data_IF_871195096993
#
_entry.id   IF_871195096993
#
_cell.length_a   1.000
_cell.length_b   1.000
_cell.length_c   1.000
_cell.angle_alpha   90.00
_cell.angle_beta   90.00
_cell.angle_gamma   90.00
#
_symmetry.space_group_name_H-M   'P 1'
#
loop_
_entity.id
_entity.type
_entity.pdbx_description
1 polymer ?
#
# COMPACT_ATOMS: atom_id res chain seq x y z
N UNK A 1 -19.32 16.70 11.06
CA UNK A 1 -18.10 16.44 9.77
C UNK A 1 -18.03 15.28 9.16
N UNK A 2 -17.81 14.21 9.93
CA UNK A 2 -17.37 12.35 9.47
C UNK A 2 -18.66 12.23 9.59
N UNK A 3 -20.09 12.44 9.10
CA UNK A 3 -21.07 11.88 8.69
C UNK A 3 -21.48 11.75 7.12
N UNK A 4 -20.15 12.66 6.55
CA UNK A 4 -20.22 12.68 4.64
C UNK A 4 -19.23 11.61 4.46
N UNK A 5 -19.59 10.71 3.91
CA UNK A 5 -18.70 9.59 3.76
C UNK A 5 -17.89 9.95 2.43
N UNK A 6 -17.29 10.99 1.86
CA UNK A 6 -16.63 12.10 0.95
C UNK A 6 -15.70 12.90 1.68
N UNK A 7 -15.95 13.47 2.71
CA UNK A 7 -15.37 13.99 3.69
C UNK A 7 -14.17 13.40 4.21
N UNK A 8 -14.70 12.34 5.06
CA UNK A 8 -13.78 11.06 5.31
C UNK A 8 -12.90 10.72 4.15
N UNK A 9 -13.06 10.29 3.33
CA UNK A 9 -12.22 10.06 2.38
C UNK A 9 -11.24 11.30 1.64
N UNK A 10 -12.12 12.49 1.21
CA UNK A 10 -10.43 13.88 1.15
C UNK A 10 -9.81 14.09 2.45
N UNK A 11 -10.36 13.89 3.64
CA UNK A 11 -8.99 13.74 4.79
C UNK A 11 -7.78 12.81 4.63
N UNK A 12 -8.81 11.76 4.31
CA UNK A 12 -7.43 10.57 3.93
C UNK A 12 -6.59 10.63 2.96
N UNK A 13 -7.34 11.43 2.05
CA UNK A 13 -6.34 11.61 0.67
C UNK A 13 -5.60 13.05 0.86
N UNK A 14 -5.86 13.96 1.68
CA UNK A 14 -5.06 15.29 2.50
C UNK A 14 -4.23 14.97 3.41
N UNK A 15 -3.92 13.51 3.95
CA UNK A 15 -3.23 13.09 4.60
C UNK A 15 -2.02 12.15 3.92
N UNK A 16 -2.45 11.50 3.41
CA UNK A 16 -1.77 10.53 2.46
C UNK A 16 -0.91 11.82 1.23
N UNK A 17 -1.72 12.51 0.55
CA UNK A 17 -0.60 13.22 0.10
C UNK A 17 0.22 14.29 0.61
N UNK A 18 0.04 14.74 1.99
CA UNK A 18 1.06 15.29 3.14
C UNK A 18 1.89 14.55 2.85
N UNK A 19 1.77 13.25 3.67
CA UNK A 19 2.89 12.31 3.96
C UNK A 19 3.61 11.74 2.61
N UNK A 20 3.20 12.26 1.48
CA UNK A 20 3.72 11.54 0.36
C UNK A 20 5.10 12.79 -0.50
N UNK A 21 4.53 13.89 -0.18
CA UNK A 21 4.93 15.02 -0.17
C UNK A 21 6.26 15.68 1.17
N UNK A 22 6.32 15.36 2.67
CA UNK A 22 7.07 15.26 3.22
C UNK A 22 7.92 14.06 3.25
N UNK A 23 7.87 13.14 2.47
CA UNK A 23 8.54 11.84 2.06
C UNK A 23 9.64 12.63 0.93
N UNK A 24 8.75 12.99 -0.27
CA UNK A 24 9.39 13.33 -1.22
C UNK A 24 10.43 14.15 -1.21
N UNK A 25 10.01 15.63 -0.04
CA UNK A 25 10.54 16.92 -0.09
C UNK A 25 11.69 16.37 0.71
N UNK A 26 10.99 15.93 2.14
CA UNK A 26 12.82 15.58 2.90
C UNK A 26 13.46 14.29 3.27
N UNK A 27 13.12 13.39 2.66
CA UNK A 27 13.70 11.70 2.74
C UNK A 27 14.01 11.57 1.30
N UNK A 28 14.34 12.86 0.35
CA UNK A 28 14.42 11.77 -1.12
C UNK A 28 15.76 11.85 -1.34
N UNK A 29 16.36 11.35 -0.36
CA UNK A 29 17.76 10.51 -0.33
C UNK A 29 18.14 9.03 -0.53
N UNK A 30 19.13 8.10 -0.56
CA UNK A 30 19.62 6.95 -1.25
C UNK A 30 18.40 6.34 -0.70
N UNK A 31 17.91 6.37 0.41
CA UNK A 31 16.58 5.41 0.93
C UNK A 31 15.87 5.78 0.18
N UNK A 32 15.42 6.85 -0.14
CA UNK A 32 14.13 7.27 -0.54
C UNK A 32 13.31 6.15 -1.55
N UNK A 33 13.29 5.01 -1.90
CA UNK A 33 12.98 3.92 -2.62
C UNK A 33 11.97 3.09 -1.09
N UNK A 34 13.18 2.93 -0.62
CA UNK A 34 12.81 1.61 0.92
C UNK A 34 11.73 2.81 1.39
N UNK A 35 12.19 4.04 1.88
CA UNK A 35 11.42 4.43 2.68
C UNK A 35 9.70 4.20 1.95
N UNK A 36 9.74 5.00 0.76
CA UNK A 36 8.54 4.84 0.75
C UNK A 36 8.06 3.51 0.21
N UNK A 37 8.65 2.40 0.15
CA UNK A 37 7.93 1.07 0.45
C UNK A 37 7.34 0.79 1.79
N UNK A 38 8.03 1.10 2.94
CA UNK A 38 7.72 1.48 4.35
C UNK A 38 6.62 2.07 4.28
N UNK A 39 6.15 3.31 3.59
CA UNK A 39 5.05 3.85 4.19
C UNK A 39 3.98 3.35 3.64
N UNK A 40 4.35 3.09 2.06
CA UNK A 40 2.87 2.47 1.37
C UNK A 40 2.54 1.02 2.27
N UNK A 41 3.67 0.21 2.87
CA UNK A 41 3.30 -1.28 3.70
C UNK A 41 2.70 -0.95 4.98
N UNK A 42 3.06 0.47 5.32
CA UNK A 42 2.66 0.64 7.08
C UNK A 42 1.84 1.66 7.20
N UNK A 43 2.38 3.23 7.23
CA UNK A 43 1.33 3.89 7.58
C UNK A 43 0.11 4.18 6.40
N UNK A 44 -0.20 4.11 5.10
CA UNK A 44 -1.45 3.96 4.32
C UNK A 44 -2.35 3.14 4.88
N UNK A 45 -2.33 1.36 5.11
CA UNK A 45 -3.09 1.04 5.74
C UNK A 45 -3.92 1.58 6.91
N UNK A 46 -3.38 1.87 7.91
CA UNK A 46 -3.58 2.62 9.27
C UNK A 46 -4.11 4.01 9.07
N UNK A 47 -3.72 4.65 8.22
CA UNK A 47 -4.54 5.93 7.60
C UNK A 47 -6.10 5.59 6.91
N UNK A 48 -6.34 4.69 6.31
CA UNK A 48 -7.46 4.18 5.84
C UNK A 48 -8.07 3.05 6.70
N UNK A 49 -7.53 2.63 7.34
CA UNK A 49 -8.11 2.33 8.65
C UNK A 49 -8.85 2.87 9.50
N UNK A 50 -7.78 3.91 9.88
CA UNK A 50 -8.40 5.02 11.16
C UNK A 50 -9.79 5.93 10.64
N UNK A 51 -9.44 6.06 9.16
CA UNK A 51 -10.65 6.86 8.34
C UNK A 51 -11.92 5.92 8.33
N UNK A 52 -11.55 4.84 7.85
CA UNK A 52 -12.69 3.82 7.86
C UNK A 52 -13.83 3.63 9.19
N UNK A 53 -12.48 3.65 10.37
CA UNK A 53 -13.23 3.08 11.49
C UNK A 53 -13.94 5.06 12.10
N UNK A 54 -13.52 6.20 11.91
CA UNK A 54 -14.55 7.13 12.27
C UNK A 54 -15.12 7.53 11.29
N UNK A 55 -15.75 6.85 10.24
CA UNK A 55 -16.39 7.20 9.35
C UNK A 55 -17.51 6.03 9.46
N UNK A 56 -17.38 4.86 9.70
CA UNK A 56 -18.09 3.95 10.63
C UNK A 56 -18.85 4.42 11.51
N UNK A 57 -18.09 4.40 12.91
CA UNK A 57 -18.37 5.03 14.30
C UNK A 57 -19.28 5.93 14.39
N UNK A 58 -18.86 7.29 13.43
CA UNK A 58 -19.64 8.35 13.71
C UNK A 58 -20.82 8.22 13.08
N UNK A 59 -21.45 7.29 11.83
CA UNK A 59 -22.53 7.45 11.72
C UNK A 59 -23.74 6.45 12.31
N UNK A 60 -22.71 5.36 12.80
CA UNK A 60 -23.65 4.37 13.69
C UNK A 60 -23.97 5.49 15.26
N UNK A 61 -23.26 6.02 15.62
CA UNK A 61 -23.61 7.27 16.59
C UNK A 61 -24.81 7.88 16.52
N UNK A 62 -25.13 8.26 15.39
CA UNK A 62 -25.86 8.77 14.36
C UNK A 62 -27.47 8.25 14.29
N UNK A 63 -27.21 7.02 13.87
CA UNK A 63 -28.33 6.48 13.05
C UNK A 63 -28.86 4.84 13.98
N UNK A 64 -27.74 5.02 15.03
CA UNK A 64 -27.87 3.88 16.49
C UNK A 64 -28.22 2.07 15.82
N UNK A 65 -28.83 2.36 14.62
CA UNK A 65 -28.96 1.07 13.98
C UNK A 65 -28.65 0.84 12.30
N UNK A 66 -27.38 -0.06 12.51
CA UNK A 66 -27.02 -0.01 11.38
C UNK A 66 -26.92 -1.28 10.80
N UNK A 67 -26.84 -1.77 9.42
CA UNK A 67 -27.65 -2.33 8.79
C UNK A 67 -26.23 -2.82 8.45
N UNK A 68 -26.11 -3.88 7.84
CA UNK A 68 -24.21 -4.57 6.93
C UNK A 68 -23.94 -3.46 5.57
N UNK A 69 -24.74 -3.71 5.24
CA UNK A 69 -24.31 -2.78 3.92
C UNK A 69 -23.74 -1.31 4.21
N UNK A 70 -24.59 -0.55 5.57
CA UNK A 70 -24.17 0.14 5.39
C UNK A 70 -23.07 0.49 6.30
N UNK A 71 -22.73 -0.49 6.89
CA UNK A 71 -21.68 -0.21 7.59
C UNK A 71 -20.44 -0.63 6.69
N UNK A 72 -20.12 -1.84 5.82
CA UNK A 72 -19.34 -2.18 4.97
C UNK A 72 -19.54 -0.73 3.62
N UNK A 73 -20.60 0.21 3.55
CA UNK A 73 -19.83 1.43 2.66
C UNK A 73 -19.48 2.46 3.18
N UNK A 74 -20.09 2.82 4.59
CA UNK A 74 -19.50 3.48 5.30
C UNK A 74 -17.91 3.38 5.25
N UNK A 75 -17.42 1.74 5.30
CA UNK A 75 -16.19 1.71 5.45
C UNK A 75 -15.14 2.16 3.54
N UNK A 76 -16.07 1.30 2.95
CA UNK A 76 -15.49 1.05 1.80
C UNK A 76 -15.07 2.47 1.16
N UNK A 77 -16.65 3.29 0.74
CA UNK A 77 -16.64 4.36 0.20
C UNK A 77 -14.93 5.42 0.83
N UNK A 78 -14.93 5.69 1.68
CA UNK A 78 -13.80 6.97 2.09
C UNK A 78 -12.56 6.21 1.70
N UNK A 79 -12.23 4.78 2.14
CA UNK A 79 -10.89 4.74 1.69
C UNK A 79 -10.68 4.09 -0.06
N UNK A 80 -11.87 4.00 -0.40
CA UNK A 80 -11.55 4.10 -2.28
C UNK A 80 -11.76 5.09 -2.48
N UNK A 81 -12.52 6.50 -2.54
CA UNK A 81 -12.50 7.74 -2.77
C UNK A 81 -10.83 8.41 -2.05
N UNK A 82 -10.12 8.35 -1.12
CA UNK A 82 -9.14 8.74 -0.16
C UNK A 82 -7.83 7.79 -1.15
N UNK A 83 -8.09 6.48 -1.23
CA UNK A 83 -6.68 6.02 -1.97
C UNK A 83 -6.58 6.57 -3.67
N UNK A 84 -8.22 6.23 -4.47
CA UNK A 84 -8.26 6.86 -6.00
C UNK A 84 -7.70 8.24 -5.90
N UNK A 85 -8.21 8.95 -5.20
CA UNK A 85 -7.09 10.14 -5.39
C UNK A 85 -5.58 10.43 -5.45
N UNK A 86 -5.49 9.99 -4.05
CA UNK A 86 -3.97 10.00 -3.64
C UNK A 86 -3.40 9.19 -5.08
N UNK A 87 -3.73 7.81 -5.12
CA UNK A 87 -2.76 7.51 -6.60
C UNK A 87 -2.77 8.20 -7.75
N UNK A 88 -4.01 8.75 -8.47
CA UNK A 88 -4.08 9.88 -9.08
C UNK A 88 -3.06 10.89 -9.27
N UNK A 89 -2.95 11.59 -8.27
CA UNK A 89 -1.99 12.63 -7.83
C UNK A 89 -0.20 12.41 -7.69
N UNK A 90 -0.29 10.92 -7.13
CA UNK A 90 1.00 10.57 -6.94
C UNK A 90 1.49 10.26 -8.22
N UNK A 91 0.51 9.69 -9.52
CA UNK A 91 1.13 9.29 -10.24
C UNK A 91 1.44 10.42 -10.97
N UNK A 92 0.75 11.25 -10.87
CA UNK A 92 0.75 12.24 -12.14
C UNK A 92 2.34 13.01 -11.53
N UNK A 93 1.93 13.21 -10.38
CA UNK A 93 3.61 13.72 -10.10
C UNK A 93 4.70 13.30 -10.25
N UNK A 94 4.61 11.97 -9.96
CA UNK A 94 6.38 11.28 -10.85
C UNK A 94 6.46 10.81 -12.13
N UNK A 95 5.30 11.02 -12.84
CA UNK A 95 4.87 11.03 -14.61
C UNK A 95 5.80 12.27 -14.70
N UNK A 96 5.27 13.06 -14.28
CA UNK A 96 5.87 14.57 -14.48
C UNK A 96 7.35 15.21 -13.76
N UNK A 97 7.56 14.97 -12.79
CA UNK A 97 8.47 14.34 -11.88
C UNK A 97 9.75 13.86 -12.33
N UNK A 98 10.83 13.79 -13.69
CA UNK A 98 11.60 12.85 -14.34
C UNK A 98 12.39 12.71 -13.37
N UNK A 99 13.10 13.78 -12.81
CA UNK A 99 14.45 13.35 -11.78
C UNK A 99 13.83 12.18 -10.00
N UNK A 100 12.78 12.15 -9.66
CA UNK A 100 11.76 11.54 -8.93
C UNK A 100 11.76 9.99 -9.53
N UNK A 101 11.15 9.89 -10.76
CA UNK A 101 11.00 8.78 -11.18
C UNK A 101 12.47 7.91 -11.62
N UNK A 102 13.07 8.72 -12.19
CA UNK A 102 14.97 8.24 -12.86
C UNK A 102 15.33 7.70 -11.05
N UNK A 103 15.15 8.40 -10.03
CA UNK A 103 15.88 8.24 -9.01
C UNK A 103 15.10 7.02 -8.48
N UNK A 104 13.38 6.61 -8.51
CA UNK A 104 13.00 5.81 -8.11
C UNK A 104 13.50 4.30 -8.52
N UNK A 105 13.33 4.46 -10.17
CA UNK A 105 13.75 3.28 -11.13
C UNK A 105 15.17 2.55 -10.54
N UNK A 106 16.29 3.38 -10.30
CA UNK A 106 17.30 3.31 -9.58
C UNK A 106 17.41 2.71 -8.69
N UNK A 107 16.98 3.25 -7.80
CA UNK A 107 16.82 2.70 -6.25
C UNK A 107 15.93 1.12 -6.71
N UNK A 108 15.26 1.10 -7.02
CA UNK A 108 14.05 -0.29 -7.21
C UNK A 108 15.61 -1.34 -7.60
N UNK A 109 15.96 -0.55 -8.83
CA UNK A 109 16.65 -1.93 -9.18
C UNK A 109 18.28 -1.91 -8.22
N UNK A 110 19.30 -1.18 -8.04
CA UNK A 110 19.96 -1.43 -6.97
C UNK A 110 19.55 -2.31 -5.33
N UNK A 111 17.55 -1.88 -5.36
CA UNK A 111 17.44 -2.98 -3.63
C UNK A 111 17.46 -4.13 -4.03
N UNK A 112 17.28 -4.59 -5.41
CA UNK A 112 17.75 -6.49 -5.98
C UNK A 112 18.79 -6.65 -5.75
N UNK A 113 20.00 -6.00 -6.30
CA UNK A 113 21.42 -5.87 -6.03
C UNK A 113 21.41 -6.24 -4.59
N UNK A 114 21.19 -5.30 -3.82
CA UNK A 114 21.95 -5.29 -2.14
C UNK A 114 21.09 -6.48 -1.69
N UNK A 115 19.50 -6.67 -1.79
CA UNK A 115 18.65 -8.40 -1.37
C UNK A 115 20.15 -9.40 -2.05
N UNK A 116 20.05 -9.46 -2.83
CA UNK A 116 20.65 -10.76 -3.62
C UNK A 116 21.66 -10.78 -2.89
N UNK A 117 23.06 -10.00 -2.63
CA UNK A 117 24.47 -10.26 -2.50
C UNK A 117 24.19 -10.47 -0.98
N UNK A 118 23.26 -9.95 -0.09
CA UNK A 118 22.45 -9.79 1.41
C UNK A 118 22.41 -11.62 1.13
N UNK A 119 21.84 -12.18 0.84
CA UNK A 119 21.09 -13.27 0.67
C UNK A 119 22.00 -14.32 0.29
N UNK A 120 22.58 -13.90 -0.65
CA UNK A 120 23.88 -15.06 -0.89
C UNK A 120 24.84 -14.90 0.07
N UNK A 121 25.68 -13.64 0.36
CA UNK A 121 26.53 -13.81 1.46
C UNK A 121 25.88 -14.56 2.96
N UNK A 122 24.94 -13.97 3.03
CA UNK A 122 24.08 -14.75 4.14
C UNK A 122 24.17 -16.39 4.67
N UNK A 123 23.55 -16.81 3.18
CA UNK A 123 23.70 -18.00 2.63
C UNK A 123 24.88 -18.95 2.73
N UNK A 124 26.09 -18.34 2.10
CA UNK A 124 27.39 -19.26 2.04
C UNK A 124 27.77 -19.38 3.20
N UNK A 125 27.66 -18.58 3.95
CA UNK A 125 28.11 -18.14 5.65
C UNK A 125 27.82 -19.73 6.09
N UNK A 126 26.70 -20.38 6.24
CA UNK A 126 26.10 -21.47 6.69
C UNK A 126 25.64 -22.66 5.99
N UNK A 127 26.13 -22.79 4.55
CA UNK A 127 26.28 -24.29 3.52
C UNK A 127 27.05 -24.61 3.47
N UNK A 128 27.48 -25.93 3.71
CA UNK A 128 28.65 -26.19 3.68
C UNK A 128 29.52 -25.82 2.30
N UNK A 129 30.92 -25.93 1.72
CA UNK A 129 31.58 -26.31 0.70
C UNK A 129 31.24 -27.25 0.06
N UNK A 130 31.42 -28.13 -1.35
CA UNK A 130 31.42 -28.81 -1.88
C UNK A 130 30.07 -29.69 -1.41
N UNK A 131 28.71 -29.31 -1.37
CA UNK A 131 27.46 -29.71 -1.44
C UNK A 131 26.56 -28.89 -3.04
N UNK A 132 25.45 -30.20 -3.18
CA UNK A 132 24.84 -29.89 -3.99
C UNK A 132 23.54 -28.41 -3.16
N UNK A 133 23.69 -28.55 -2.20
CA UNK A 133 22.81 -27.29 -1.89
C UNK A 133 23.85 -25.89 -1.88
N UNK A 134 25.19 -25.81 -2.16
CA UNK A 134 26.12 -24.65 -2.27
C UNK A 134 25.82 -24.93 -3.90
N UNK A 135 25.84 -25.51 -4.97
CA UNK A 135 25.92 -25.67 -5.98
C UNK A 135 24.60 -25.05 -6.67
N UNK A 136 23.47 -25.47 -5.84
CA UNK A 136 21.94 -24.50 -6.29
C UNK A 136 22.12 -23.18 -5.49
N UNK A 137 22.78 -22.66 -4.48
CA UNK A 137 22.89 -21.22 -4.20
C UNK A 137 23.60 -20.41 -5.28
N UNK A 138 24.58 -21.32 -5.33
CA UNK A 138 25.65 -20.08 -6.65
C UNK A 138 24.81 -20.42 -8.12
N UNK A 139 24.17 -21.22 -8.35
CA UNK A 139 23.25 -21.40 -9.81
C UNK A 139 21.92 -20.25 -9.43
N UNK A 140 21.66 -20.43 -8.44
CA UNK A 140 20.71 -19.13 -8.22
C UNK A 140 20.73 -17.68 -7.88
N UNK A 141 22.20 -17.60 -7.36
CA UNK A 141 23.05 -16.27 -6.90
C UNK A 141 23.24 -15.85 -8.80
N UNK A 142 23.95 -16.66 -9.88
CA UNK A 142 23.91 -16.44 -11.21
C UNK A 142 23.12 -15.99 -12.39
N UNK A 143 21.71 -16.96 -11.48
CA UNK A 143 20.35 -16.68 -12.47
C UNK A 143 19.97 -15.45 -11.95
N UNK A 144 19.89 -14.80 -10.57
CA UNK A 144 19.80 -13.70 -9.93
C UNK A 144 20.48 -12.21 -10.45
N UNK A 145 21.56 -12.60 -11.29
CA UNK A 145 22.76 -11.70 -11.79
C UNK A 145 22.27 -11.46 -12.95
N UNK A 146 21.94 -12.29 -13.91
CA UNK A 146 21.26 -12.50 -15.08
C UNK A 146 19.94 -11.50 -15.43
N UNK A 147 18.66 -12.02 -14.68
CA UNK A 147 18.19 -11.44 -14.39
C UNK A 147 17.68 -9.58 -14.01
N UNK A 148 18.57 -9.21 -13.12
CA UNK A 148 18.73 -7.94 -12.72
C UNK A 148 19.76 -7.03 -14.23
N UNK A 149 20.80 -7.96 -14.76
CA UNK A 149 21.53 -7.72 -16.02
C UNK A 149 20.07 -7.26 -17.27
N UNK A 150 19.45 -8.45 -16.73
CA UNK A 150 18.14 -7.70 -17.88
C UNK A 150 17.03 -6.71 -17.44
N UNK A 151 16.88 -6.44 -16.47
CA UNK A 151 16.47 -4.89 -16.09
C UNK A 151 16.58 -4.38 -16.42
N UNK A 152 18.35 -4.09 -16.28
CA UNK A 152 19.43 -3.06 -16.35
C UNK A 152 19.20 -2.65 -17.78
N UNK A 153 19.20 -3.80 -18.42
CA UNK A 153 19.64 -3.50 -20.13
C UNK A 153 18.31 -3.08 -21.04
N UNK A 154 16.92 -3.24 -20.04
CA UNK A 154 15.54 -3.36 -20.60
C UNK A 154 14.80 -1.87 -20.38
N UNK A 155 16.01 -1.31 -19.46
CA UNK A 155 15.65 0.34 -18.79
C UNK A 155 14.46 -0.10 -17.87
N UNK A 156 13.88 -0.99 -17.62
CA UNK A 156 12.45 -1.37 -16.46
C UNK A 156 12.45 -0.07 -16.27
N UNK A 157 10.88 0.76 -16.91
CA UNK A 157 9.74 1.49 -15.65
C UNK A 157 9.29 1.19 -14.79
N UNK A 158 9.38 0.97 -13.76
CA UNK A 158 8.41 0.86 -12.79
C UNK A 158 7.31 1.72 -12.05
N UNK A 159 7.30 2.63 -12.92
CA UNK A 159 6.44 4.03 -12.76
C UNK A 159 5.39 4.08 -14.32
N UNK A 160 5.12 3.04 -14.19
CA UNK A 160 3.95 3.15 -14.93
C UNK A 160 2.60 3.09 -14.87
N UNK A 161 1.44 3.48 -15.74
CA UNK A 161 0.30 3.63 -15.27
C UNK A 161 -0.58 2.19 -15.35
N UNK A 162 0.39 0.95 -15.69
CA UNK A 162 0.29 -0.75 -15.39
C UNK A 162 0.80 -0.68 -14.06
N UNK A 163 2.04 -0.67 -13.56
CA UNK A 163 2.34 -0.68 -11.95
C UNK A 163 1.11 -0.41 -11.07
N UNK A 164 1.33 0.94 -11.38
CA UNK A 164 0.24 1.57 -10.39
C UNK A 164 -0.90 0.93 -10.57
N UNK A 165 -1.89 0.58 -11.11
CA UNK A 165 -3.07 -0.02 -11.46
C UNK A 165 -3.23 -1.19 -10.43
N UNK A 166 -1.92 -2.16 -10.77
CA UNK A 166 -1.85 -3.12 -10.12
C UNK A 166 -1.36 -2.76 -8.34
N UNK A 167 -0.72 -1.79 -8.08
CA UNK A 167 -0.67 -1.88 -6.76
C UNK A 167 -1.89 -1.00 -6.11
N UNK A 168 -2.77 -0.31 -6.67
CA UNK A 168 -4.24 -0.14 -6.82
C UNK A 168 -4.96 -0.85 -6.77
N UNK A 169 -5.16 -2.21 -7.17
CA UNK A 169 -6.30 -3.03 -7.52
C UNK A 169 -5.55 -4.14 -6.12
N UNK A 170 -4.56 -4.19 -5.84
CA UNK A 170 -3.45 -4.85 -4.07
C UNK A 170 -4.63 -3.89 -3.15
N UNK A 171 -4.80 -2.38 -3.13
CA UNK A 171 -5.24 -1.83 -1.97
C UNK A 171 -6.58 -1.60 -2.15
N UNK A 172 -7.60 -2.15 -3.22
CA UNK A 172 -8.80 -2.59 -3.08
C UNK A 172 -9.52 -3.80 -2.74
N UNK A 173 -8.06 -4.52 -2.86
CA UNK A 173 -8.68 -5.81 -2.23
C UNK A 173 -8.46 -5.77 -0.69
N UNK A 174 -7.89 -5.00 -0.39
CA UNK A 174 -7.70 -4.82 1.41
C UNK A 174 -8.56 -3.45 1.70
N UNK A 175 -9.35 -2.73 0.85
CA UNK A 175 -10.44 -1.99 1.25
C UNK A 175 -11.50 -2.92 1.26
N UNK A 176 -11.84 -3.88 0.13
CA UNK A 176 -12.68 -4.91 0.64
C UNK A 176 -12.82 -5.60 1.59
N UNK A 177 -11.48 -6.41 1.89
CA UNK A 177 -11.61 -7.15 3.38
C UNK A 177 -12.29 -6.72 4.26
N UNK A 178 -11.42 -5.25 4.75
CA UNK A 178 -11.54 -4.48 6.00
C UNK A 178 -12.99 -3.67 5.78
N UNK A 179 -13.78 -3.95 4.67
CA UNK A 179 -15.08 -2.97 4.97
C UNK A 179 -15.78 -4.63 4.96
N UNK A 180 -15.53 -5.59 4.59
CA UNK A 180 -16.27 -6.96 5.06
C UNK A 180 -15.96 -7.18 6.83
N UNK A 181 -15.24 -6.91 6.76
CA UNK A 181 -15.06 -6.63 9.04
C UNK A 181 -16.02 -5.90 9.39
N UNK A 182 -15.58 -4.54 8.91
CA UNK A 182 -16.35 -3.41 9.43
C UNK A 182 -17.91 -3.69 9.30
N UNK A 183 -18.43 -4.26 8.17
CA UNK A 183 -19.51 -5.03 7.97
C UNK A 183 -20.18 -5.66 9.16
N UNK A 184 -19.40 -7.00 9.20
CA UNK A 184 -19.74 -7.81 9.99
C UNK A 184 -19.99 -7.52 11.48
N UNK A 185 -19.04 -6.54 12.30
CA UNK A 185 -18.57 -6.22 13.28
C UNK A 185 -19.49 -5.22 13.84
N UNK A 186 -20.05 -4.35 13.31
CA UNK A 186 -20.55 -2.91 13.62
C UNK A 186 -21.95 -2.88 12.53
N UNK A 187 -22.46 -3.89 12.62
CA UNK A 187 -23.91 -4.29 12.30
C UNK A 187 -24.58 -4.54 13.44
N UNK A 188 -25.73 -3.58 13.98
CA UNK A 188 -26.75 -3.98 14.48
C UNK A 188 -27.24 -5.36 14.67
N UNK A 189 -27.39 -6.02 15.60
CA UNK A 189 -28.15 -7.66 15.60
C UNK A 189 -29.51 -7.49 15.86
N UNK A 190 -29.88 -8.41 15.32
CA UNK A 190 -31.76 -8.17 15.15
C UNK A 190 -32.69 -7.80 16.54
N UNK A 191 -31.38 -9.32 17.81
CA UNK A 191 -31.86 -8.75 19.24
C UNK A 191 -31.55 -7.90 20.02
N UNK A 192 -30.83 -6.74 19.76
CA UNK A 192 -30.15 -5.37 19.96
C UNK A 192 -30.82 -4.30 19.49
N UNK A 193 -32.10 -4.69 18.66
CA UNK A 193 -32.79 -3.77 18.30
C UNK A 193 -33.76 -2.85 18.89
N UNK A 194 -33.60 -1.61 19.05
CA UNK A 194 -34.87 -1.39 20.02
C UNK A 194 -36.61 -1.44 19.93
N UNK A 195 -37.07 -1.85 20.35
CA UNK A 195 -38.44 -1.92 20.54
C UNK A 195 -39.31 -1.05 19.85
N UNK A 196 -38.92 0.30 19.98
CA UNK A 196 -39.44 1.58 19.91
C UNK A 196 -38.84 1.75 18.02
N UNK A 197 -37.85 1.25 17.85
CA UNK A 197 -38.18 1.55 16.24
C UNK A 197 -38.51 0.43 15.54
N UNK A 198 -39.47 -0.36 15.49
CA UNK A 198 -40.55 -1.21 14.94
C UNK A 198 -40.97 -0.99 13.92
#
# INVERSE_FOLDING_TARGET
MFRNVYIVGLMIFAVIITAFFITNIFFRDMEYYRTSIKMNAFFIPIVMGIGAFLSVTSYSRWKKVLTFREAYGRAFIPMFVGGLLSMAVIFAYISFDKDTKDLLNYQYIESYRQTLEEEYSNAKQIIKPETEEMEELERKYAEGKMRIAEKVTKNEDMFTAKYFMYVFAGYNAYFLLLSLFFGSFFRTRLSERPENLS
#
